data_IF_558395900011
#
_entry.id   IF_558395900011
#
_cell.length_a   1.000
_cell.length_b   1.000
_cell.length_c   1.000
_cell.angle_alpha   90.00
_cell.angle_beta   90.00
_cell.angle_gamma   90.00
#
_symmetry.space_group_name_H-M   'P 1'
#
loop_
_entity.id
_entity.type
_entity.pdbx_description
1 polymer ?
#
# COMPACT_ATOMS: atom_id res chain seq x y z
N UNK A 1 8.23 -17.52 20.48
CA UNK A 1 9.40 -16.55 20.40
C UNK A 1 9.00 -15.68 19.22
N UNK A 2 9.81 -14.33 19.44
CA UNK A 2 9.44 -13.03 18.59
C UNK A 2 9.05 -13.45 17.19
N UNK A 3 9.61 -14.21 16.56
CA UNK A 3 9.47 -14.74 14.57
C UNK A 3 7.99 -15.42 14.93
N UNK A 4 7.88 -16.38 15.87
CA UNK A 4 6.12 -17.00 15.91
C UNK A 4 5.41 -15.98 15.84
N UNK A 5 5.36 -15.00 16.92
CA UNK A 5 4.64 -14.08 17.04
C UNK A 5 4.61 -13.18 15.96
N UNK A 6 5.43 -12.90 14.70
CA UNK A 6 5.20 -12.32 13.77
C UNK A 6 4.53 -12.78 12.52
N UNK A 7 4.74 -14.12 12.42
CA UNK A 7 3.92 -14.36 11.35
C UNK A 7 2.60 -14.75 11.49
N UNK A 8 2.33 -15.26 13.37
CA UNK A 8 0.93 -15.36 13.46
C UNK A 8 -0.05 -14.06 12.97
N UNK A 9 0.89 -12.94 13.89
CA UNK A 9 0.16 -10.97 13.60
C UNK A 9 0.10 -11.42 12.10
N UNK A 10 1.03 -11.41 10.73
CA UNK A 10 0.81 -11.28 9.52
C UNK A 10 -0.16 -12.35 8.69
N UNK A 11 -0.39 -13.54 9.32
CA UNK A 11 -1.59 -14.48 9.13
C UNK A 11 -2.75 -13.60 9.85
N UNK A 12 -2.78 -13.15 10.96
CA UNK A 12 -4.24 -12.25 11.14
C UNK A 12 -4.30 -11.00 10.22
N UNK A 13 -3.78 -10.56 10.45
CA UNK A 13 -4.03 -8.92 9.24
C UNK A 13 -4.09 -9.72 7.58
N UNK A 14 -3.47 -10.50 7.23
CA UNK A 14 -4.12 -11.35 5.43
C UNK A 14 -5.47 -12.05 6.14
N UNK A 15 -6.02 -12.20 6.76
CA UNK A 15 -6.90 -13.62 6.73
C UNK A 15 -8.19 -12.27 7.41
N UNK A 16 -7.27 -11.44 8.03
CA UNK A 16 -8.71 -9.99 8.29
C UNK A 16 -9.19 -9.59 7.33
N UNK A 17 -8.22 -8.99 6.55
CA UNK A 17 -8.43 -8.50 5.01
C UNK A 17 -9.28 -8.82 4.22
N UNK A 18 -8.56 -10.14 4.06
CA UNK A 18 -9.43 -11.36 3.20
C UNK A 18 -10.84 -11.57 3.51
N UNK A 19 -11.14 -11.12 4.77
CA UNK A 19 -12.70 -11.71 5.48
C UNK A 19 -13.59 -10.62 5.94
N UNK A 20 -13.06 -9.40 5.94
CA UNK A 20 -13.55 -7.90 5.75
C UNK A 20 -13.97 -7.90 4.02
N UNK A 21 -13.01 -8.14 3.16
CA UNK A 21 -13.27 -7.92 1.67
C UNK A 21 -14.28 -8.57 1.25
N UNK A 22 -15.05 -9.37 2.07
CA UNK A 22 -16.54 -10.06 1.89
C UNK A 22 -17.30 -9.04 1.47
N UNK A 23 -17.59 -8.15 2.34
CA UNK A 23 -18.57 -7.19 2.35
C UNK A 23 -18.79 -6.48 1.57
N UNK A 24 -20.15 -6.15 1.30
CA UNK A 24 -20.21 -5.10 0.38
C UNK A 24 -19.77 -4.03 0.32
N UNK A 25 -19.81 -3.24 1.60
CA UNK A 25 -19.49 -1.97 1.52
C UNK A 25 -18.02 -1.94 1.22
N UNK A 26 -17.23 -2.63 2.19
CA UNK A 26 -15.90 -2.91 1.83
C UNK A 26 -15.22 -3.44 0.26
N UNK A 27 -16.18 -4.38 -0.26
CA UNK A 27 -15.92 -3.93 -1.87
C UNK A 27 -16.01 -2.74 -2.66
N UNK A 28 -16.88 -2.35 -2.28
CA UNK A 28 -17.01 -0.94 -2.59
C UNK A 28 -15.98 0.05 -2.54
N UNK A 29 -15.26 0.24 -1.41
CA UNK A 29 -13.82 0.73 -0.91
C UNK A 29 -12.74 0.17 -1.66
N UNK A 30 -12.77 -0.89 -2.14
CA UNK A 30 -11.87 -1.40 -2.46
C UNK A 30 -11.78 -1.01 -4.20
N UNK A 31 -12.74 -1.10 -4.39
CA UNK A 31 -13.08 -0.71 -5.88
C UNK A 31 -12.80 1.06 -6.31
N UNK A 32 -12.76 1.47 -5.61
CA UNK A 32 -12.51 3.16 -5.06
C UNK A 32 -11.01 3.38 -4.88
N UNK A 33 -10.08 2.24 -3.93
CA UNK A 33 -8.76 2.17 -3.93
C UNK A 33 -8.48 1.55 -5.76
N UNK A 34 -9.17 0.81 -6.26
CA UNK A 34 -8.77 0.46 -7.44
C UNK A 34 -8.26 1.36 -8.61
N UNK A 35 -9.74 2.37 -8.43
CA UNK A 35 -9.86 3.83 -9.19
C UNK A 35 -8.44 4.76 -9.07
N UNK A 36 -8.21 4.73 -7.92
CA UNK A 36 -7.08 5.71 -7.51
C UNK A 36 -6.38 4.65 -8.63
N UNK A 37 -5.67 3.92 -8.41
CA UNK A 37 -4.29 3.45 -8.91
C UNK A 37 -4.57 3.52 -10.12
N UNK A 38 -5.23 3.17 -11.08
CA UNK A 38 -5.81 3.46 -12.15
C UNK A 38 -5.67 5.00 -12.72
N UNK A 39 -6.01 6.07 -12.09
CA UNK A 39 -5.77 7.51 -12.09
C UNK A 39 -4.45 7.61 -12.31
N UNK A 40 -3.64 6.90 -11.39
CA UNK A 40 -2.75 7.30 -11.20
C UNK A 40 -1.35 6.88 -12.24
N UNK A 41 -2.14 5.62 -12.58
CA UNK A 41 -0.71 4.90 -13.68
C UNK A 41 -1.08 5.34 -14.90
N UNK A 42 -2.65 6.01 -15.71
CA UNK A 42 -3.17 6.74 -16.14
C UNK A 42 -2.08 7.86 -16.48
N UNK A 43 -2.20 8.60 -15.42
CA UNK A 43 -1.44 10.10 -15.33
C UNK A 43 0.05 10.01 -15.32
N UNK A 44 0.23 8.99 -14.52
CA UNK A 44 1.93 8.95 -14.97
C UNK A 44 2.80 7.94 -15.90
N UNK A 45 1.29 7.63 -17.14
CA UNK A 45 1.82 7.19 -18.66
C UNK A 45 1.35 8.50 -19.47
N UNK A 46 1.24 9.80 -18.65
CA UNK A 46 0.65 10.78 -19.84
C UNK A 46 -0.50 10.87 -20.52
N UNK A 47 -1.46 10.18 -20.24
CA UNK A 47 -2.96 9.62 -20.49
C UNK A 47 -3.78 10.63 -20.40
N UNK A 48 -4.78 11.13 -21.45
CA UNK A 48 -5.82 11.75 -20.74
C UNK A 48 -6.95 11.08 -19.93
N UNK A 49 -7.14 11.69 -18.79
CA UNK A 49 -7.91 11.09 -18.00
C UNK A 49 -9.49 11.48 -18.01
N UNK A 50 -9.97 10.32 -19.14
CA UNK A 50 -10.98 9.84 -19.13
C UNK A 50 -11.67 8.93 -18.29
N UNK A 51 -12.47 8.54 -17.90
CA UNK A 51 -12.98 7.31 -17.53
C UNK A 51 -12.74 6.11 -18.10
N UNK A 52 -13.00 5.53 -19.46
CA UNK A 52 -12.92 4.98 -20.78
C UNK A 52 -11.18 4.52 -20.96
N UNK A 53 -10.64 5.77 -20.83
CA UNK A 53 -8.83 5.32 -20.68
C UNK A 53 -8.41 5.06 -19.83
N UNK A 54 -8.97 5.40 -18.89
CA UNK A 54 -8.55 4.84 -17.36
C UNK A 54 -8.58 3.55 -16.98
N UNK A 55 -10.06 3.13 -17.36
CA UNK A 55 -10.52 1.93 -16.98
C UNK A 55 -9.29 0.67 -17.27
N UNK A 56 -8.55 0.89 -18.76
CA UNK A 56 -8.00 -0.04 -19.21
C UNK A 56 -6.44 0.12 -18.48
N UNK A 57 -5.81 1.03 -17.47
CA UNK A 57 -5.03 0.47 -16.56
C UNK A 57 -4.74 -0.12 -14.88
N UNK A 58 -3.40 -0.75 -15.18
CA UNK A 58 -3.71 -1.64 -13.72
C UNK A 58 -3.97 -1.39 -12.45
N UNK A 59 -4.77 -2.47 -12.01
CA UNK A 59 -5.03 -2.16 -10.52
C UNK A 59 -3.74 -2.03 -9.06
N UNK A 60 -2.78 -2.35 -10.58
CA UNK A 60 -1.26 -2.91 -9.47
C UNK A 60 -0.59 -1.04 -9.48
N UNK A 61 -0.12 -0.63 -8.56
CA UNK A 61 0.84 0.32 -8.30
C UNK A 61 1.91 -0.10 -7.78
N UNK A 62 2.80 0.27 -7.56
CA UNK A 62 3.95 -0.40 -6.96
C UNK A 62 4.30 0.91 -5.68
N UNK A 63 3.17 2.13 -5.70
CA UNK A 63 3.48 2.91 -4.72
C UNK A 63 2.39 3.03 -3.97
N UNK A 64 1.80 2.23 -3.24
CA UNK A 64 0.61 2.10 -3.05
C UNK A 64 0.85 1.70 -1.14
N UNK A 65 0.41 2.35 -0.52
CA UNK A 65 -0.11 2.74 0.69
C UNK A 65 -0.26 1.23 1.71
N UNK A 66 -0.79 0.07 1.11
CA UNK A 66 -1.07 -0.98 1.31
C UNK A 66 -0.19 -2.03 1.56
N UNK A 67 1.15 -1.82 0.61
CA UNK A 67 2.31 -2.01 0.38
C UNK A 67 3.28 -1.43 1.58
N UNK A 68 3.38 -0.65 1.94
CA UNK A 68 3.59 0.22 3.09
C UNK A 68 3.63 -0.43 3.96
N UNK A 69 2.00 -0.88 4.39
CA UNK A 69 1.38 -1.54 5.59
C UNK A 69 2.32 -2.93 6.00
N UNK A 70 2.42 -3.80 4.76
CA UNK A 70 3.00 -5.22 4.68
C UNK A 70 4.32 -5.21 5.47
N UNK A 71 5.12 -3.78 4.44
CA UNK A 71 6.64 -3.79 4.87
C UNK A 71 6.64 -3.30 5.79
N UNK A 72 6.24 -2.57 6.92
CA UNK A 72 6.12 -1.96 8.24
C UNK A 72 5.71 -3.35 8.71
N UNK A 73 5.21 -4.03 8.33
CA UNK A 73 4.67 -5.46 9.34
C UNK A 73 5.63 -6.36 9.50
N UNK A 74 6.38 -6.61 8.35
CA UNK A 74 7.46 -7.29 7.98
C UNK A 74 8.91 -7.33 8.75
N UNK A 75 9.27 -5.63 8.47
CA UNK A 75 10.43 -5.15 9.19
C UNK A 75 10.24 -4.96 10.68
N UNK A 76 9.23 -4.82 11.46
CA UNK A 76 9.05 -4.77 12.65
C UNK A 76 9.03 -6.20 12.97
N UNK A 77 8.61 -7.41 12.75
CA UNK A 77 9.25 -8.54 13.13
C UNK A 77 10.54 -8.91 12.92
N UNK A 78 11.58 -8.13 11.98
CA UNK A 78 12.64 -8.39 11.81
C UNK A 78 13.63 -7.89 12.92
N UNK A 79 12.99 -6.26 13.24
CA UNK A 79 13.40 -5.06 14.32
C UNK A 79 13.20 -5.72 15.33
N UNK A 80 11.74 -5.83 15.68
CA UNK A 80 12.16 -6.87 17.19
C UNK A 80 12.27 -7.79 17.80
N UNK A 81 12.71 -8.76 16.70
CA UNK A 81 13.46 -10.43 16.95
C UNK A 81 15.06 -9.83 17.31
N UNK A 82 15.53 -9.15 16.44
CA UNK A 82 16.54 -8.42 17.14
C UNK A 82 16.54 -8.11 18.29
N UNK A 83 15.93 -7.26 18.62
CA UNK A 83 15.89 -6.90 20.45
C UNK A 83 15.90 -7.75 21.20
N UNK A 84 15.60 -9.21 20.97
CA UNK A 84 15.64 -10.22 22.08
C UNK A 84 13.94 -10.24 22.99
N UNK A 85 14.36 -10.75 24.13
CA UNK A 85 13.27 -10.30 25.34
C UNK A 85 13.50 -9.39 25.93
N UNK A 86 12.33 -8.32 25.97
CA UNK A 86 12.82 -7.24 27.04
C UNK A 86 11.48 -7.57 27.70
N UNK A 87 11.55 -6.78 29.34
CA UNK A 87 10.64 -6.70 30.05
C UNK A 87 9.12 -5.93 29.17
N UNK A 88 8.15 -6.22 29.93
CA UNK A 88 6.85 -5.70 29.55
C UNK A 88 6.76 -4.40 29.17
N UNK A 89 7.37 -3.18 29.93
CA UNK A 89 7.72 -2.05 29.73
C UNK A 89 8.28 -1.62 28.43
N UNK A 90 9.84 -2.40 28.48
CA UNK A 90 10.50 -1.87 27.40
C UNK A 90 10.39 -2.52 26.46
N UNK A 91 9.39 -3.44 26.27
CA UNK A 91 8.57 -3.91 25.40
C UNK A 91 7.76 -2.69 24.48
N UNK A 92 7.00 -2.37 25.16
CA UNK A 92 6.04 -0.84 24.86
C UNK A 92 6.97 -0.03 24.67
N UNK A 93 7.58 0.76 25.22
CA UNK A 93 8.67 1.71 24.98
C UNK A 93 9.35 1.50 23.97
N UNK A 94 10.21 0.21 23.45
CA UNK A 94 10.93 0.40 22.29
C UNK A 94 9.73 0.03 21.03
N UNK A 95 8.61 -0.25 21.50
CA UNK A 95 7.50 -0.03 19.96
C UNK A 95 6.85 1.05 19.36
N UNK A 96 6.96 1.97 20.31
CA UNK A 96 6.52 3.47 20.17
C UNK A 96 7.70 4.31 19.84
N UNK A 97 9.06 4.22 20.29
CA UNK A 97 10.16 5.13 20.18
C UNK A 97 10.44 4.64 18.64
N UNK A 98 10.83 3.17 18.18
CA UNK A 98 11.26 3.06 17.13
C UNK A 98 10.30 3.03 15.84
N UNK A 99 8.48 3.77 15.96
CA UNK A 99 8.01 3.71 15.33
C UNK A 99 8.18 4.76 13.68
N UNK A 100 9.28 5.92 14.45
CA UNK A 100 9.71 6.64 13.33
C UNK A 100 10.81 6.13 12.51
N UNK A 101 11.74 5.36 12.96
CA UNK A 101 12.91 4.30 12.31
C UNK A 101 12.60 3.43 11.70
N UNK A 102 11.32 2.64 12.16
CA UNK A 102 10.51 1.80 11.35
C UNK A 102 9.76 2.13 9.64
N UNK A 103 9.22 3.25 10.33
CA UNK A 103 8.24 3.91 8.93
C UNK A 103 9.36 4.69 8.27
N UNK A 104 10.30 4.87 8.17
CA UNK A 104 11.50 5.54 7.71
C UNK A 104 12.31 4.73 6.62
N UNK A 105 12.69 3.68 7.16
CA UNK A 105 13.23 2.22 6.50
C UNK A 105 11.97 1.39 5.77
N UNK A 106 10.93 1.49 6.05
CA UNK A 106 9.91 0.86 5.20
C UNK A 106 9.16 1.83 3.95
N UNK A 107 9.40 3.09 4.21
CA UNK A 107 8.85 4.02 3.43
C UNK A 107 10.63 4.32 1.96
N UNK A 108 11.98 4.12 2.37
CA UNK A 108 12.71 4.10 1.81
C UNK A 108 12.88 2.67 1.21
N UNK A 109 12.70 1.70 1.42
CA UNK A 109 12.74 0.52 1.24
C UNK A 109 11.10 0.14 -0.25
N UNK A 110 10.31 0.67 0.14
CA UNK A 110 9.05 0.90 -0.93
C UNK A 110 9.50 1.72 -2.13
N UNK A 111 10.04 3.17 -1.75
CA UNK A 111 10.65 3.79 -3.08
C UNK A 111 11.50 2.72 -3.98
N UNK A 112 13.17 2.83 -3.24
CA UNK A 112 13.82 2.11 -4.04
C UNK A 112 13.36 0.79 -4.83
N UNK A 113 12.33 -0.35 -3.90
CA UNK A 113 11.72 -1.03 -4.82
C UNK A 113 11.13 -0.63 -6.18
N UNK A 114 10.39 -0.06 -5.68
CA UNK A 114 9.26 1.00 -6.54
C UNK A 114 10.22 1.44 -7.88
N UNK A 115 11.13 2.29 -7.35
CA UNK A 115 12.35 2.68 -8.38
C UNK A 115 13.03 2.25 -9.82
N UNK A 116 12.83 0.68 -8.65
CA UNK A 116 13.96 -0.37 -9.36
C UNK A 116 13.13 -1.75 -10.22
N UNK A 117 11.67 -1.81 -10.00
CA UNK A 117 10.56 -2.76 -10.15
C UNK A 117 10.79 -3.32 -11.81
N UNK A 118 11.76 -2.99 -12.52
CA UNK A 118 12.31 -3.05 -13.87
C UNK A 118 13.14 -4.28 -13.49
N UNK A 119 14.15 -4.41 -12.73
CA UNK A 119 15.18 -5.19 -12.35
C UNK A 119 14.00 -6.77 -12.11
N UNK A 120 14.88 -8.26 -12.46
CA UNK A 120 14.09 -9.03 -12.43
C UNK A 120 13.97 -9.72 -10.86
N UNK A 121 14.72 -9.67 -10.20
CA UNK A 121 15.21 -9.82 -8.62
C UNK A 121 14.04 -8.87 -8.39
N UNK A 122 14.22 -7.37 -8.33
CA UNK A 122 13.33 -6.47 -7.33
C UNK A 122 11.84 -7.05 -8.03
N UNK A 123 11.39 -7.36 -9.35
CA UNK A 123 10.05 -7.66 -9.44
C UNK A 123 9.60 -9.39 -8.52
N UNK A 124 10.67 -9.85 -8.39
CA UNK A 124 10.43 -10.92 -7.48
C UNK A 124 9.84 -11.14 -6.31
N UNK A 125 10.34 -9.93 -5.64
CA UNK A 125 10.89 -9.27 -4.32
C UNK A 125 9.47 -8.77 -4.13
N UNK A 126 8.92 -7.70 -4.83
CA UNK A 126 7.39 -7.53 -4.73
C UNK A 126 6.82 -7.55 -5.39
N UNK A 127 6.61 -8.88 -5.67
CA UNK A 127 5.56 -9.67 -5.91
C UNK A 127 4.21 -10.38 -4.98
N UNK A 128 4.48 -10.45 -3.72
CA UNK A 128 3.52 -10.42 -2.07
C UNK A 128 3.50 -9.15 -2.14
N UNK A 129 4.05 -8.11 -1.97
CA UNK A 129 3.44 -6.66 -2.12
C UNK A 129 2.36 -6.94 -3.37
N UNK A 130 2.60 -7.20 -4.30
CA UNK A 130 1.05 -6.95 -5.53
C UNK A 130 -0.07 -7.71 -5.27
N UNK A 131 0.65 -8.55 -4.39
CA UNK A 131 -0.85 -10.14 -4.39
C UNK A 131 -1.28 -9.12 -2.87
N UNK A 132 -1.03 -8.60 -2.49
CA UNK A 132 -1.90 -7.89 -1.50
C UNK A 132 -2.65 -6.91 -1.65
N UNK A 133 -1.96 -6.13 -2.73
CA UNK A 133 -2.77 -4.99 -3.06
C UNK A 133 -4.00 -5.78 -3.89
N UNK A 134 -4.11 -7.08 -4.61
CA UNK A 134 -5.42 -7.66 -5.13
C UNK A 134 -6.18 -8.04 -4.24
N UNK A 135 -5.89 -8.09 -3.19
CA UNK A 135 -6.75 -8.53 -1.64
C UNK A 135 -7.79 -7.21 -1.63
N UNK A 136 -6.90 -5.70 -1.74
CA UNK A 136 -7.21 -4.67 -1.34
C UNK A 136 -8.04 -3.70 -2.40
N UNK A 137 -8.24 -3.91 -4.07
CA UNK A 137 -8.08 -3.98 -5.38
C UNK A 137 -9.11 -4.67 -5.67
N UNK A 138 -10.50 -3.46 -6.23
CA UNK A 138 -11.15 -4.81 -7.33
C UNK A 138 -11.61 -3.65 -8.80
N UNK A 139 -12.05 -4.00 -9.41
CA UNK A 139 -12.32 -3.07 -10.85
C UNK A 139 -13.71 -2.37 -10.31
N UNK A 140 -13.40 -0.44 -11.02
CA UNK A 140 -14.19 -0.13 -10.53
C UNK A 140 -14.92 0.23 -11.68
N UNK A 141 -15.99 1.01 -11.90
CA UNK A 141 -17.40 1.28 -12.15
C UNK A 141 -16.58 2.53 -12.94
N UNK A 142 -17.02 3.09 -14.35
CA UNK A 142 -16.80 3.98 -15.04
C UNK A 142 -17.24 5.27 -14.19
N UNK A 143 -18.42 5.93 -13.38
CA UNK A 143 -18.52 6.55 -12.10
C UNK A 143 -17.73 6.84 -10.92
N UNK A 144 -16.84 5.33 -10.54
CA UNK A 144 -16.28 5.54 -9.47
C UNK A 144 -14.43 6.32 -10.01
N UNK A 145 -14.41 6.02 -11.51
CA UNK A 145 -13.23 6.74 -12.34
C UNK A 145 -13.32 8.15 -12.28
N UNK A 146 -14.79 8.29 -12.71
CA UNK A 146 -14.71 10.04 -12.94
C UNK A 146 -14.57 10.79 -11.29
N UNK A 147 -15.40 10.22 -10.05
CA UNK A 147 -15.31 10.42 -8.99
C UNK A 147 -13.69 10.93 -8.63
N UNK A 148 -13.00 9.20 -9.02
CA UNK A 148 -11.48 9.47 -8.67
C UNK A 148 -10.56 10.71 -9.62
N UNK A 149 -10.95 10.64 -11.07
CA UNK A 149 -10.66 11.92 -11.56
C UNK A 149 -10.48 13.36 -11.10
N UNK A 150 -11.64 13.01 -10.80
CA UNK A 150 -12.03 14.49 -10.35
C UNK A 150 -11.39 14.83 -8.63
N UNK A 151 -11.12 13.89 -8.08
CA UNK A 151 -10.52 14.02 -7.02
C UNK A 151 -9.10 14.70 -6.88
N UNK A 152 -8.57 13.21 -7.84
CA UNK A 152 -7.05 13.69 -8.53
C UNK A 152 -6.81 15.05 -9.14
N UNK A 153 -7.34 15.45 -9.68
CA UNK A 153 -7.71 16.95 -10.65
C UNK A 153 -7.86 17.98 -9.39
N UNK A 154 -8.65 18.32 -8.63
CA UNK A 154 -8.73 18.71 -7.11
C UNK A 154 -7.41 19.10 -6.62
N UNK A 155 -6.88 17.62 -5.97
CA UNK A 155 -5.77 17.92 -5.55
C UNK A 155 -4.40 18.36 -5.94
N UNK A 156 -4.39 18.18 -7.61
CA UNK A 156 -3.11 18.51 -8.35
C UNK A 156 -3.38 20.66 -8.35
N UNK A 157 -4.67 20.73 -8.98
CA UNK A 157 -4.92 21.93 -8.83
C UNK A 157 -4.47 22.66 -6.83
N UNK A 158 -4.92 22.09 -6.09
CA UNK A 158 -4.18 22.90 -5.02
C UNK A 158 -2.66 22.41 -4.60
N UNK A 159 -2.18 21.70 -5.23
CA UNK A 159 -0.77 21.80 -5.45
C UNK A 159 -0.29 22.71 -6.08
N UNK A 160 -1.08 23.16 -6.92
CA UNK A 160 -0.03 23.65 -7.95
C UNK A 160 -1.00 25.40 -8.33
N UNK A 161 -2.00 25.81 -6.81
CA UNK A 161 -2.21 26.95 -6.43
C UNK A 161 -1.25 27.40 -4.68
N UNK A 162 -0.35 26.50 -4.28
CA UNK A 162 0.19 26.25 -3.09
C UNK A 162 1.70 26.79 -3.37
N UNK A 163 2.18 26.28 -4.43
CA UNK A 163 3.33 26.61 -5.29
C UNK A 163 3.45 27.91 -5.92
N UNK A 164 2.43 28.77 -5.98
CA UNK A 164 2.64 30.19 -6.92
C UNK A 164 2.68 31.18 -5.42
#
# INVERSE_FOLDING_TARGET
GNLVEGVVRLALLVLYMWGIGQMEDIKRVFRYHGSEHKVINAFEAGAELTPEKVAAYSLEHPRCGTAFLLIVVLFSIVLFAALGPLSLAWRLASRILLLPVLAGVAYEYLRWTADHAKHPIVRLIIKPNLALQRLTTAEPTLDMLEVSIMAFNTMRKGEEELAD
#
